data_IF_969822104176
#
_entry.id   IF_969822104176
#
_cell.length_a   1.000
_cell.length_b   1.000
_cell.length_c   1.000
_cell.angle_alpha   90.00
_cell.angle_beta   90.00
_cell.angle_gamma   90.00
#
_symmetry.space_group_name_H-M   'P 1'
#
loop_
_entity.id
_entity.type
_entity.pdbx_description
1 polymer ?
#
# COMPACT_ATOMS: atom_id res chain seq x y z
N UNK A 1 -33.95 15.92 -17.93
CA UNK A 1 -32.25 15.15 -18.55
C UNK A 1 -31.80 15.62 -17.75
N UNK A 2 -30.53 14.67 -17.50
CA UNK A 2 -29.67 14.63 -17.18
C UNK A 2 -28.46 15.50 -18.08
N UNK A 3 -28.06 16.57 -17.62
CA UNK A 3 -26.95 17.46 -18.45
C UNK A 3 -25.68 16.73 -18.16
N UNK A 4 -25.05 16.82 -19.21
CA UNK A 4 -24.08 16.16 -19.04
C UNK A 4 -22.63 17.54 -20.27
N UNK A 5 -21.51 17.95 -19.12
CA UNK A 5 -20.64 18.70 -19.78
C UNK A 5 -19.44 18.04 -20.03
N UNK A 6 -18.35 18.03 -20.63
CA UNK A 6 -17.21 17.98 -21.17
C UNK A 6 -16.14 18.59 -19.77
N UNK A 7 -15.10 17.81 -19.81
CA UNK A 7 -14.19 18.06 -18.93
C UNK A 7 -13.66 19.60 -19.18
N UNK A 8 -13.35 19.41 -20.48
CA UNK A 8 -12.60 20.84 -21.12
C UNK A 8 -13.75 21.94 -21.47
N UNK A 9 -14.90 22.05 -20.86
CA UNK A 9 -15.79 23.15 -20.47
C UNK A 9 -15.48 23.46 -19.16
N UNK A 10 -15.37 22.42 -17.97
CA UNK A 10 -15.44 23.15 -16.69
C UNK A 10 -14.00 23.25 -16.13
N UNK A 11 -13.32 22.73 -16.58
CA UNK A 11 -11.60 22.61 -16.35
C UNK A 11 -10.52 22.88 -17.26
N UNK A 12 -9.05 23.35 -16.94
CA UNK A 12 -7.95 23.64 -17.85
C UNK A 12 -7.22 22.38 -17.26
N UNK A 13 -6.73 22.07 -18.52
CA UNK A 13 -5.71 20.80 -18.04
C UNK A 13 -3.89 21.90 -18.06
N UNK A 14 -3.19 21.39 -16.88
CA UNK A 14 -1.90 21.74 -16.60
C UNK A 14 -0.59 20.60 -16.79
N UNK A 15 0.08 21.14 -17.47
CA UNK A 15 1.54 19.91 -17.56
C UNK A 15 2.41 19.89 -16.94
N UNK A 16 2.86 19.10 -15.57
CA UNK A 16 3.84 19.14 -15.09
C UNK A 16 5.34 19.52 -15.42
N UNK A 17 6.00 19.85 -14.56
CA UNK A 17 7.26 20.48 -14.96
C UNK A 17 8.35 19.55 -15.07
N UNK A 18 8.86 19.44 -16.23
CA UNK A 18 9.91 18.62 -17.06
C UNK A 18 11.50 19.40 -16.39
N UNK A 19 12.00 18.23 -15.48
CA UNK A 19 13.34 18.76 -15.11
C UNK A 19 14.31 17.36 -15.34
N UNK A 20 15.70 17.52 -14.97
CA UNK A 20 16.63 17.20 -15.39
C UNK A 20 17.01 16.91 -13.99
N UNK A 21 17.89 15.83 -13.55
CA UNK A 21 19.05 15.29 -12.16
C UNK A 21 19.40 16.73 -11.72
N UNK A 22 19.73 17.27 -12.34
CA UNK A 22 20.98 18.62 -12.35
C UNK A 22 19.94 19.63 -11.56
N UNK A 23 18.39 19.32 -11.93
CA UNK A 23 17.84 20.51 -11.60
C UNK A 23 16.93 20.24 -10.15
N UNK A 24 18.12 19.15 -9.45
CA UNK A 24 17.21 18.72 -8.00
C UNK A 24 18.22 19.26 -7.30
N UNK A 25 17.75 19.75 -6.04
CA UNK A 25 18.16 19.82 -4.67
C UNK A 25 18.09 18.45 -4.21
N UNK A 26 19.29 18.51 -3.24
CA UNK A 26 19.13 17.22 -2.20
C UNK A 26 17.89 17.72 -0.99
N UNK A 27 17.74 18.86 -0.39
CA UNK A 27 17.05 19.66 0.52
C UNK A 27 16.05 20.98 0.04
N UNK A 28 14.96 21.46 0.92
CA UNK A 28 14.51 22.43 0.29
C UNK A 28 14.95 23.61 0.80
N UNK A 29 15.22 24.43 0.02
CA UNK A 29 16.19 25.88 0.23
C UNK A 29 15.39 26.78 -0.49
N UNK A 30 15.95 28.40 -0.41
CA UNK A 30 15.26 29.40 -1.01
C UNK A 30 15.07 29.38 -3.05
N UNK A 31 15.82 28.46 -2.97
CA UNK A 31 16.06 27.78 -4.97
C UNK A 31 14.94 27.11 -5.49
N UNK A 32 14.49 26.32 -4.50
CA UNK A 32 13.70 24.58 -4.71
C UNK A 32 12.80 25.08 -4.14
N UNK A 33 11.70 24.00 -5.00
CA UNK A 33 10.25 23.79 -4.46
C UNK A 33 10.13 22.15 -4.31
N UNK A 34 8.99 22.26 -3.46
CA UNK A 34 8.63 20.95 -3.46
C UNK A 34 7.91 20.34 -4.49
N UNK A 35 8.33 19.31 -5.12
CA UNK A 35 7.53 18.63 -6.63
C UNK A 35 6.96 17.36 -6.24
N UNK A 36 5.89 16.74 -6.61
CA UNK A 36 5.17 16.24 -6.52
C UNK A 36 4.88 14.90 -7.66
N UNK A 37 5.20 14.14 -7.44
CA UNK A 37 5.19 12.70 -8.22
C UNK A 37 3.93 11.72 -7.93
N UNK A 38 3.73 10.72 -9.15
CA UNK A 38 2.47 9.44 -9.03
C UNK A 38 2.88 8.77 -7.87
N UNK A 39 3.77 8.72 -6.77
CA UNK A 39 3.83 7.88 -5.89
C UNK A 39 3.31 8.61 -4.69
N UNK A 40 3.36 9.79 -4.97
CA UNK A 40 2.78 11.13 -3.42
C UNK A 40 0.92 11.11 -4.18
N UNK A 41 0.56 10.46 -5.18
CA UNK A 41 -1.26 10.05 -5.20
C UNK A 41 -1.44 8.91 -4.25
N UNK A 42 -1.90 8.63 -3.21
CA UNK A 42 -2.17 7.30 -2.57
C UNK A 42 -4.18 7.30 -1.70
N UNK A 43 -4.66 6.63 -2.75
CA UNK A 43 -6.13 6.95 -1.73
C UNK A 43 -6.52 8.13 -2.07
N UNK A 44 -6.66 8.80 -3.18
CA UNK A 44 -7.42 10.08 -3.45
C UNK A 44 -6.81 11.08 -2.60
N UNK A 45 -6.14 10.94 -1.82
CA UNK A 45 -5.16 11.99 -1.32
C UNK A 45 -3.12 12.33 -1.51
N UNK A 46 -2.79 13.34 -1.15
CA UNK A 46 -1.60 13.62 -1.34
C UNK A 46 -0.90 13.48 -0.10
N UNK A 47 0.37 12.76 -0.69
CA UNK A 47 1.25 12.88 0.44
C UNK A 47 2.57 13.17 0.40
N UNK A 48 3.61 13.52 1.45
CA UNK A 48 4.43 14.29 1.32
C UNK A 48 5.59 13.22 1.73
N UNK A 49 5.56 12.05 2.17
CA UNK A 49 6.55 11.19 2.34
C UNK A 49 7.70 11.02 1.50
N UNK A 50 7.74 10.67 0.15
CA UNK A 50 8.89 10.57 -0.92
C UNK A 50 8.62 11.95 -1.41
N UNK A 51 8.66 13.34 -1.42
CA UNK A 51 9.21 14.16 -2.32
C UNK A 51 10.43 14.45 -2.83
N UNK A 52 10.53 15.30 -3.69
CA UNK A 52 11.58 16.07 -4.48
C UNK A 52 11.20 17.27 -4.54
N UNK A 53 13.01 17.86 -4.62
CA UNK A 53 13.03 19.71 -4.16
C UNK A 53 13.57 19.61 -5.96
N UNK A 54 12.81 20.32 -6.57
CA UNK A 54 12.94 20.95 -8.23
C UNK A 54 13.20 22.62 -7.85
N UNK A 55 14.62 23.12 -8.54
CA UNK A 55 14.67 24.32 -9.26
C UNK A 55 13.23 25.40 -9.87
N UNK A 56 13.15 26.35 -8.47
CA UNK A 56 12.27 27.30 -9.23
C UNK A 56 11.80 27.66 -10.16
N UNK A 57 13.17 28.09 -10.45
CA UNK A 57 13.71 28.68 -11.94
C UNK A 57 13.13 27.81 -13.36
N UNK A 58 12.54 26.41 -13.04
CA UNK A 58 12.30 25.26 -13.84
C UNK A 58 10.37 25.29 -13.92
N UNK A 59 9.99 25.76 -12.41
CA UNK A 59 8.58 25.94 -12.46
C UNK A 59 7.81 27.12 -12.91
N UNK A 60 6.95 27.52 -13.89
CA UNK A 60 5.86 28.43 -14.31
C UNK A 60 5.18 28.39 -13.13
N UNK A 61 4.38 29.99 -13.63
CA UNK A 61 3.76 30.35 -12.54
C UNK A 61 2.41 29.60 -12.39
N UNK A 62 1.93 29.22 -13.54
CA UNK A 62 1.02 28.19 -13.59
C UNK A 62 0.83 26.64 -13.00
N UNK A 63 2.43 26.86 -12.90
CA UNK A 63 2.77 24.65 -12.48
C UNK A 63 2.55 24.88 -11.36
N UNK A 64 2.58 25.66 -10.67
CA UNK A 64 2.04 25.77 -8.69
C UNK A 64 0.68 25.58 -8.85
N UNK A 65 0.70 24.27 -7.58
CA UNK A 65 -0.39 23.86 -7.34
C UNK A 65 -1.18 24.37 -6.40
N UNK A 66 -2.59 24.71 -6.73
CA UNK A 66 -3.43 25.49 -5.89
C UNK A 66 -4.56 24.50 -5.53
N UNK A 67 -4.87 25.41 -4.26
CA UNK A 67 -6.58 25.31 -3.25
C UNK A 67 -7.64 24.04 -4.60
N UNK A 68 -8.07 23.22 -4.68
CA UNK A 68 -8.69 22.66 -5.44
C UNK A 68 -8.58 21.86 -6.94
N UNK A 69 -6.89 21.93 -7.12
CA UNK A 69 -7.06 21.40 -8.61
C UNK A 69 -6.68 19.85 -8.21
N UNK A 70 -6.56 19.09 -9.20
CA UNK A 70 -6.96 17.44 -9.19
C UNK A 70 -5.69 17.34 -9.93
N UNK A 71 -5.02 16.49 -9.33
CA UNK A 71 -3.37 16.03 -9.35
C UNK A 71 -4.10 14.76 -10.04
N UNK A 72 -2.98 14.23 -11.04
CA UNK A 72 -3.81 12.95 -11.79
C UNK A 72 -2.62 12.35 -12.35
N UNK A 73 -2.09 10.95 -12.15
CA UNK A 73 -0.86 10.33 -12.36
C UNK A 73 -1.15 10.10 -14.02
N UNK A 74 -0.13 10.54 -14.91
CA UNK A 74 -0.57 10.80 -16.44
C UNK A 74 -0.02 9.40 -16.78
N UNK A 75 0.97 9.00 -16.79
CA UNK A 75 2.40 7.94 -17.15
C UNK A 75 2.84 7.62 -16.00
N UNK A 76 2.72 5.55 -16.30
CA UNK A 76 3.50 5.25 -15.14
C UNK A 76 3.41 3.92 -15.61
N UNK A 77 4.52 3.36 -15.53
CA UNK A 77 4.92 1.65 -16.04
C UNK A 77 4.55 0.83 -15.12
N UNK A 78 3.22 1.14 -14.03
CA UNK A 78 2.50 0.20 -14.14
C UNK A 78 0.41 0.49 -14.27
N UNK A 79 0.50 -0.24 -15.01
CA UNK A 79 -1.20 0.10 -15.19
C UNK A 79 -2.36 0.69 -14.04
N UNK A 80 -2.22 -0.45 -13.36
CA UNK A 80 -2.46 0.13 -12.35
C UNK A 80 -2.77 1.62 -11.59
N UNK A 81 -1.27 2.33 -11.32
CA UNK A 81 -1.07 3.77 -11.41
C UNK A 81 -1.60 4.58 -12.02
N UNK A 82 -1.68 4.54 -13.34
CA UNK A 82 -2.37 5.61 -14.46
C UNK A 82 -3.83 5.72 -14.26
N UNK A 83 -3.84 7.34 -13.96
CA UNK A 83 -5.48 7.81 -13.76
C UNK A 83 -5.96 7.91 -12.05
N UNK A 84 -4.88 8.07 -11.39
CA UNK A 84 -4.56 8.02 -10.04
C UNK A 84 -4.77 9.19 -9.95
N UNK A 85 -6.62 9.46 -8.94
CA UNK A 85 -5.79 11.38 -8.88
C UNK A 85 -6.15 11.84 -7.44
N UNK A 86 -5.55 12.76 -6.82
CA UNK A 86 -6.01 13.14 -5.86
C UNK A 86 -6.55 14.76 -6.09
N UNK A 87 -7.50 15.34 -4.75
CA UNK A 87 -7.36 16.81 -5.13
C UNK A 87 -6.78 17.42 -3.94
N UNK A 88 -6.15 18.45 -4.32
CA UNK A 88 -5.30 19.43 -3.49
C UNK A 88 -6.33 20.34 -2.29
N UNK A 89 -5.84 20.03 -1.35
CA UNK A 89 -6.60 20.60 0.12
C UNK A 89 -5.26 21.61 0.63
N UNK A 90 -4.48 21.86 0.21
CA UNK A 90 -3.80 22.11 1.00
C UNK A 90 -3.20 23.86 0.56
N UNK A 91 -2.97 24.82 0.86
CA UNK A 91 -2.26 26.14 0.61
C UNK A 91 -0.72 26.15 1.03
N UNK A 92 -0.06 24.86 -0.08
CA UNK A 92 1.54 25.10 0.13
C UNK A 92 2.00 25.02 -0.96
N UNK A 93 3.36 26.30 -1.30
CA UNK A 93 4.38 25.99 -2.21
C UNK A 93 5.18 24.83 -2.55
N UNK A 94 3.94 24.34 -3.51
CA UNK A 94 4.19 23.19 -4.30
C UNK A 94 4.45 23.06 -5.80
N UNK A 95 4.93 22.46 -6.70
CA UNK A 95 4.69 22.02 -7.83
C UNK A 95 4.59 20.48 -8.84
N UNK A 96 4.25 20.28 -9.35
CA UNK A 96 4.32 18.36 -9.97
C UNK A 96 5.06 18.23 -11.45
N UNK A 97 5.57 17.21 -11.30
CA UNK A 97 6.29 16.11 -12.40
C UNK A 97 5.59 16.03 -13.54
N UNK A 98 6.56 15.96 -14.88
CA UNK A 98 5.71 15.68 -16.12
C UNK A 98 5.28 14.88 -16.19
N UNK A 99 5.15 13.46 -15.21
CA UNK A 99 4.39 12.37 -15.31
C UNK A 99 3.00 12.49 -14.54
N UNK A 100 2.88 13.48 -13.90
CA UNK A 100 1.70 13.73 -13.98
C UNK A 100 0.77 15.02 -14.73
N UNK A 101 -0.19 14.78 -14.29
CA UNK A 101 -1.57 16.35 -15.00
C UNK A 101 -2.01 17.01 -13.73
N UNK A 102 -2.31 18.37 -13.68
CA UNK A 102 -3.12 18.30 -13.54
C UNK A 102 -4.25 19.11 -13.89
N UNK A 103 -5.82 19.09 -13.00
CA UNK A 103 -7.18 19.54 -13.79
C UNK A 103 -6.96 20.30 -13.16
N UNK A 104 -7.02 21.48 -13.63
CA UNK A 104 -7.67 22.95 -12.53
C UNK A 104 -9.45 23.04 -13.21
N UNK A 105 -9.66 22.95 -11.85
CA UNK A 105 -11.25 23.34 -12.35
C UNK A 105 -12.21 24.84 -12.17
N UNK A 106 -12.91 25.03 -13.20
CA UNK A 106 -13.21 26.53 -12.53
C UNK A 106 -13.98 26.83 -11.03
N UNK A 107 -14.07 27.42 -10.77
CA UNK A 107 -14.37 27.43 -8.98
C UNK A 107 -15.57 26.82 -8.90
N UNK A 108 -16.94 27.07 -9.45
CA UNK A 108 -18.47 26.64 -9.37
C UNK A 108 -18.08 25.12 -9.29
N UNK A 109 -17.46 24.63 -9.96
CA UNK A 109 -17.10 23.06 -9.98
C UNK A 109 -16.43 22.20 -9.03
N UNK A 110 -15.37 23.08 -8.64
CA UNK A 110 -13.84 22.68 -8.03
C UNK A 110 -14.37 21.21 -6.73
N UNK A 111 -15.11 21.58 -6.08
CA UNK A 111 -15.81 20.21 -4.87
C UNK A 111 -16.17 18.94 -5.44
N UNK A 112 -16.73 19.04 -6.82
CA UNK A 112 -17.71 18.12 -7.55
C UNK A 112 -16.73 17.55 -8.29
N UNK A 113 -15.85 18.38 -8.79
CA UNK A 113 -14.84 17.99 -9.91
C UNK A 113 -14.16 16.88 -8.95
N UNK A 114 -13.78 17.45 -7.66
CA UNK A 114 -12.27 16.76 -6.81
C UNK A 114 -13.16 15.13 -6.15
N UNK A 115 -14.60 15.54 -6.34
CA UNK A 115 -15.59 14.09 -6.07
C UNK A 115 -15.54 13.58 -6.84
N UNK A 116 -15.88 13.81 -8.18
CA UNK A 116 -15.98 13.27 -9.35
C UNK A 116 -14.86 12.64 -9.78
N UNK A 117 -13.48 13.09 -9.92
CA UNK A 117 -11.84 11.94 -10.38
C UNK A 117 -11.63 11.26 -9.20
N UNK A 118 -12.44 10.92 -8.04
CA UNK A 118 -12.23 10.12 -6.52
C UNK A 118 -13.80 9.08 -7.03
N UNK A 119 -14.08 8.98 -8.03
CA UNK A 119 -15.11 7.88 -8.09
C UNK A 119 -14.62 6.74 -8.74
N UNK A 120 -15.37 5.68 -8.78
CA UNK A 120 -15.56 4.67 -9.10
C UNK A 120 -15.58 4.60 -11.18
N UNK A 121 -16.78 5.44 -11.09
CA UNK A 121 -17.05 6.28 -12.66
C UNK A 121 -16.28 6.74 -13.41
N UNK A 122 -15.27 7.63 -12.98
CA UNK A 122 -13.85 8.35 -13.92
C UNK A 122 -12.86 7.13 -13.97
N UNK A 123 -13.39 6.21 -12.68
CA UNK A 123 -11.40 5.18 -12.86
C UNK A 123 -11.90 4.18 -13.82
N UNK A 124 -13.03 3.76 -14.07
CA UNK A 124 -13.27 2.87 -14.79
C UNK A 124 -13.44 3.93 -16.60
N UNK A 125 -14.20 4.44 -16.95
CA UNK A 125 -13.61 5.67 -17.99
C UNK A 125 -12.11 5.92 -18.25
N UNK A 126 -11.39 6.27 -17.84
CA UNK A 126 -9.88 6.38 -17.63
C UNK A 126 -9.11 5.34 -18.00
N UNK A 127 -9.37 4.13 -17.28
CA UNK A 127 -9.08 2.85 -17.21
C UNK A 127 -9.19 2.13 -19.07
N UNK A 128 -10.64 2.35 -19.58
CA UNK A 128 -10.85 2.23 -20.72
C UNK A 128 -10.41 3.15 -21.17
N UNK A 129 -9.94 4.17 -21.32
CA UNK A 129 -9.52 5.08 -22.79
C UNK A 129 -8.10 4.74 -22.86
N UNK A 130 -7.22 4.46 -21.76
CA UNK A 130 -5.93 3.77 -22.07
C UNK A 130 -5.74 2.22 -22.07
N UNK A 131 -6.70 1.69 -22.00
CA UNK A 131 -6.83 0.16 -22.81
C UNK A 131 -6.46 0.06 -24.51
N UNK A 132 -6.66 1.01 -25.01
CA UNK A 132 -7.21 1.12 -25.91
C UNK A 132 -5.69 1.21 -26.99
N UNK A 133 -4.52 1.66 -26.58
CA UNK A 133 -2.98 2.01 -27.20
C UNK A 133 -2.48 1.32 -25.82
N UNK A 134 -1.51 0.56 -26.35
CA UNK A 134 -0.22 -0.10 -25.68
C UNK A 134 0.51 0.85 -25.10
N UNK A 135 -0.25 2.15 -24.18
CA UNK A 135 0.29 2.98 -23.69
C UNK A 135 0.21 3.52 -22.35
N UNK A 136 0.64 3.08 -21.03
CA UNK A 136 0.72 3.27 -19.88
C UNK A 136 0.63 5.43 -19.39
N UNK A 137 0.15 5.66 -20.58
CA UNK A 137 -0.11 7.44 -20.45
C UNK A 137 -1.13 7.84 -20.99
N UNK A 138 -1.91 8.84 -20.35
CA UNK A 138 -2.85 9.46 -20.43
C UNK A 138 -2.45 10.48 -21.41
N UNK A 139 -3.51 11.00 -22.29
CA UNK A 139 -3.30 12.48 -23.04
C UNK A 139 -4.45 13.39 -22.96
N UNK A 140 -3.85 14.84 -23.59
CA UNK A 140 -5.11 15.65 -22.96
C UNK A 140 -6.90 15.11 -23.44
N UNK A 141 -6.73 14.61 -24.63
CA UNK A 141 -7.89 14.30 -24.96
C UNK A 141 -8.51 12.93 -24.42
N UNK A 142 -7.85 11.81 -23.90
CA UNK A 142 -8.57 11.17 -23.09
C UNK A 142 -9.47 12.17 -21.68
N UNK A 143 -8.96 12.89 -21.11
CA UNK A 143 -9.39 14.09 -20.02
C UNK A 143 -10.62 14.98 -20.71
N UNK A 144 -10.14 15.80 -21.45
CA UNK A 144 -11.04 16.82 -22.45
C UNK A 144 -12.28 16.07 -22.51
N UNK A 145 -12.50 14.72 -23.10
CA UNK A 145 -13.36 14.49 -23.63
C UNK A 145 -14.57 13.54 -22.65
N UNK A 146 -13.88 13.46 -21.37
CA UNK A 146 -14.56 13.11 -20.71
C UNK A 146 -16.10 13.72 -19.63
N UNK A 147 -16.89 13.09 -19.91
CA UNK A 147 -18.21 13.75 -19.77
C UNK A 147 -19.00 13.76 -18.20
N UNK A 148 -18.98 14.78 -17.57
CA UNK A 148 -19.69 14.40 -16.63
C UNK A 148 -20.78 14.96 -16.04
N UNK A 149 -21.61 14.20 -15.56
CA UNK A 149 -23.15 14.33 -15.09
C UNK A 149 -22.94 15.53 -13.95
N UNK A 150 -24.32 17.08 -14.53
CA UNK A 150 -24.34 17.91 -13.91
C UNK A 150 -25.43 17.61 -13.23
N UNK A 151 -25.88 18.28 -12.09
CA UNK A 151 -26.95 18.50 -11.31
C UNK A 151 -27.46 20.03 -11.01
N UNK A 152 -27.95 20.01 -10.02
CA UNK A 152 -28.40 21.33 -9.64
C UNK A 152 -27.29 21.84 -8.84
N UNK A 153 -27.52 22.54 -8.31
CA UNK A 153 -26.10 23.68 -7.49
C UNK A 153 -26.32 22.96 -6.10
N UNK A 154 -27.38 22.49 -5.42
CA UNK A 154 -27.81 21.94 -4.16
C UNK A 154 -27.07 20.27 -4.11
N UNK A 155 -27.98 19.52 -5.27
CA UNK A 155 -27.67 18.15 -5.25
C UNK A 155 -26.18 17.75 -5.69
N UNK A 156 -24.99 18.57 -6.67
CA UNK A 156 -24.10 18.94 -6.13
C UNK A 156 -23.14 18.83 -4.89
N UNK A 157 -23.74 20.22 -4.31
CA UNK A 157 -23.40 20.20 -2.72
C UNK A 157 -23.72 19.03 -2.13
N UNK A 158 -24.62 18.31 -2.50
CA UNK A 158 -24.61 16.97 -1.21
C UNK A 158 -24.17 16.12 -1.55
N UNK A 159 -24.06 15.52 -2.93
CA UNK A 159 -22.74 14.54 -3.72
C UNK A 159 -21.80 15.03 -2.99
N UNK A 160 -21.24 15.84 -3.24
CA UNK A 160 -19.62 16.55 -2.93
C UNK A 160 -19.71 16.56 -1.32
N UNK A 161 -20.37 16.69 -0.26
CA UNK A 161 -20.59 16.55 1.36
C UNK A 161 -20.61 14.78 1.49
N UNK A 162 -21.24 14.27 0.90
CA UNK A 162 -21.71 12.79 0.99
C UNK A 162 -20.21 12.11 1.15
N UNK A 163 -19.64 12.70 -0.27
CA UNK A 163 -18.38 11.74 -1.17
C UNK A 163 -17.52 11.98 0.06
N UNK A 164 -17.27 13.56 0.77
CA UNK A 164 -15.95 14.15 1.90
C UNK A 164 -16.10 13.33 2.80
N UNK A 165 -17.50 13.20 3.14
CA UNK A 165 -18.00 12.19 4.51
C UNK A 165 -17.45 11.22 4.49
N UNK A 166 -17.70 10.01 3.42
CA UNK A 166 -17.11 8.58 3.05
C UNK A 166 -15.97 8.79 3.16
N UNK A 167 -14.88 9.79 2.43
CA UNK A 167 -13.55 9.99 2.63
C UNK A 167 -12.65 10.08 3.67
N UNK A 168 -13.12 10.76 4.61
CA UNK A 168 -12.67 11.07 6.43
C UNK A 168 -12.86 9.59 7.01
N UNK A 169 -14.16 9.06 6.64
CA UNK A 169 -14.22 7.87 7.24
C UNK A 169 -13.40 6.69 6.70
N UNK A 170 -13.12 6.63 5.72
CA UNK A 170 -12.02 5.77 5.36
C UNK A 170 -10.87 6.12 5.85
N UNK A 171 -10.36 7.34 5.70
CA UNK A 171 -9.27 7.60 6.16
C UNK A 171 -9.27 7.68 7.59
N UNK A 172 -9.90 7.63 8.20
CA UNK A 172 -10.19 7.37 9.92
C UNK A 172 -9.89 5.94 9.81
N UNK A 173 -10.54 5.29 9.26
CA UNK A 173 -10.83 3.16 9.55
C UNK A 173 -9.20 3.03 9.11
N UNK A 174 -8.16 3.72 8.58
CA UNK A 174 -7.07 3.24 7.55
C UNK A 174 -6.14 3.75 8.88
N UNK A 175 -6.18 4.88 9.50
CA UNK A 175 -5.52 5.47 10.75
C UNK A 175 -5.86 4.32 11.91
N UNK A 176 -6.76 3.91 12.19
CA UNK A 176 -7.41 3.20 13.38
C UNK A 176 -6.65 1.73 12.95
N UNK A 177 -6.92 0.98 12.04
CA UNK A 177 -5.83 0.00 11.58
C UNK A 177 -4.97 -0.10 12.18
N UNK A 178 -3.83 1.23 11.70
CA UNK A 178 -2.34 1.44 11.75
C UNK A 178 -1.78 1.63 13.31
N UNK A 179 -2.90 2.13 13.85
CA UNK A 179 -3.24 2.35 15.35
C UNK A 179 -3.17 0.94 15.93
N UNK A 180 -3.87 0.08 15.27
CA UNK A 180 -4.14 -1.11 16.18
C UNK A 180 -2.86 -2.27 16.01
N UNK A 181 -2.00 -2.27 14.33
CA UNK A 181 -0.49 -2.30 14.66
C UNK A 181 0.30 -2.20 15.28
N UNK A 182 -0.09 -1.05 15.72
CA UNK A 182 1.29 -0.12 16.26
C UNK A 182 1.07 -0.82 17.90
N UNK A 183 -0.34 -0.86 18.65
CA UNK A 183 -0.75 -1.37 19.73
C UNK A 183 -0.28 -2.46 19.96
N UNK A 184 -0.21 -3.50 19.00
CA UNK A 184 0.05 -4.91 19.05
C UNK A 184 1.53 -4.97 19.41
N UNK A 185 2.47 -3.94 18.24
CA UNK A 185 3.91 -3.67 18.70
C UNK A 185 4.22 -3.16 19.70
N UNK A 186 3.30 -2.18 20.53
CA UNK A 186 3.92 -1.29 22.07
C UNK A 186 3.79 -2.86 22.91
N UNK A 187 2.90 -3.35 22.38
CA UNK A 187 2.09 -4.73 23.88
C UNK A 187 3.19 -5.82 23.74
N UNK A 188 3.96 -6.04 22.35
CA UNK A 188 5.44 -6.87 22.26
C UNK A 188 6.27 -6.09 22.98
N UNK A 189 6.84 -5.08 22.82
CA UNK A 189 8.07 -5.03 23.36
C UNK A 189 7.60 -4.14 24.79
N UNK A 190 6.90 -3.98 25.32
CA UNK A 190 6.25 -4.00 26.87
C UNK A 190 6.48 -5.53 27.56
N UNK A 191 6.26 -6.43 27.03
CA UNK A 191 6.44 -7.83 27.87
C UNK A 191 8.11 -8.49 27.58
N UNK A 192 8.19 -8.58 26.04
CA UNK A 192 8.98 -9.25 25.85
C UNK A 192 10.78 -8.06 25.51
N UNK A 193 10.69 -6.49 25.29
CA UNK A 193 11.46 -5.62 24.88
C UNK A 193 11.44 -5.57 23.02
N UNK A 194 12.35 -5.29 22.57
CA UNK A 194 13.44 -4.96 21.53
C UNK A 194 13.56 -6.43 21.08
N UNK A 195 13.12 -7.58 20.12
CA UNK A 195 14.13 -8.58 20.11
C UNK A 195 15.28 -8.33 19.16
N UNK A 196 15.72 -7.33 18.90
CA UNK A 196 17.05 -7.28 18.01
C UNK A 196 18.15 -7.20 19.32
N UNK A 197 18.15 -6.11 20.24
CA UNK A 197 18.69 -5.97 21.19
C UNK A 197 18.33 -6.63 22.61
N UNK A 198 16.86 -7.34 22.54
CA UNK A 198 16.94 -7.94 23.53
C UNK A 198 17.12 -7.15 25.19
N UNK A 199 16.89 -6.03 24.66
CA UNK A 199 16.88 -5.07 26.03
C UNK A 199 16.51 -5.58 27.29
N UNK A 200 15.93 -6.64 27.41
CA UNK A 200 15.21 -7.25 28.78
C UNK A 200 15.93 -8.07 28.95
N UNK A 201 17.18 -8.78 28.43
CA UNK A 201 17.88 -9.49 29.09
C UNK A 201 17.11 -11.31 28.52
N UNK A 202 16.33 -11.77 28.17
CA UNK A 202 15.53 -12.55 27.98
C UNK A 202 16.45 -13.60 27.35
N UNK A 203 16.44 -14.97 27.75
CA UNK A 203 17.27 -15.88 27.20
C UNK A 203 16.92 -15.84 26.04
N UNK A 204 18.29 -16.63 25.02
CA UNK A 204 18.06 -16.68 23.62
C UNK A 204 18.65 -17.87 23.46
N UNK A 205 17.85 -18.60 22.10
CA UNK A 205 18.18 -19.56 21.42
C UNK A 205 18.48 -18.99 19.79
N UNK A 206 19.33 -19.74 19.07
CA UNK A 206 19.33 -19.86 17.78
C UNK A 206 17.95 -20.63 16.91
N UNK A 207 17.95 -19.91 16.34
CA UNK A 207 16.53 -19.79 15.36
C UNK A 207 16.22 -21.11 14.78
N UNK A 208 17.66 -22.01 14.39
CA UNK A 208 17.85 -23.41 14.13
C UNK A 208 17.42 -24.46 14.88
N UNK A 209 17.61 -23.68 16.27
CA UNK A 209 17.31 -24.87 17.36
C UNK A 209 15.94 -25.35 17.65
N UNK A 210 14.83 -23.86 17.63
CA UNK A 210 13.62 -23.81 18.33
C UNK A 210 12.97 -24.33 17.11
N UNK A 211 13.79 -23.97 15.42
CA UNK A 211 12.24 -24.04 14.37
C UNK A 211 13.72 -25.15 13.19
N UNK A 212 12.49 -25.72 12.44
CA UNK A 212 12.83 -25.69 11.03
C UNK A 212 12.53 -25.04 9.49
N UNK A 213 13.56 -24.38 9.07
CA UNK A 213 13.19 -23.32 7.70
C UNK A 213 13.38 -24.25 6.41
N UNK A 214 12.37 -24.51 5.81
CA UNK A 214 12.48 -24.98 4.42
C UNK A 214 11.58 -24.36 3.85
N UNK A 215 12.44 -23.82 2.72
CA UNK A 215 11.60 -23.51 1.21
C UNK A 215 10.58 -24.09 0.52
N UNK A 216 9.86 -23.57 0.49
CA UNK A 216 7.96 -24.15 -0.71
C UNK A 216 9.02 -25.19 -1.96
N UNK A 217 7.67 -25.10 -2.78
CA UNK A 217 8.40 -26.15 -4.01
C UNK A 217 7.73 -25.12 -5.33
N UNK A 218 8.86 -25.07 -6.18
CA UNK A 218 8.27 -24.56 -7.65
C UNK A 218 6.93 -24.51 -7.58
N UNK A 219 6.03 -23.89 -8.41
CA UNK A 219 5.46 -23.85 -9.62
C UNK A 219 5.16 -23.02 -10.63
N UNK A 220 4.76 -23.23 -11.76
CA UNK A 220 4.12 -22.75 -13.26
C UNK A 220 3.27 -21.61 -12.57
N UNK A 221 3.69 -20.47 -13.27
CA UNK A 221 2.76 -19.36 -13.49
C UNK A 221 1.04 -19.66 -13.80
N UNK A 222 1.08 -20.65 -14.67
CA UNK A 222 0.28 -20.66 -15.43
C UNK A 222 -0.64 -21.55 -14.38
N UNK A 223 -0.44 -22.33 -13.82
CA UNK A 223 -1.05 -22.86 -12.52
C UNK A 223 -2.07 -22.15 -11.51
N UNK A 224 -1.52 -21.13 -11.33
CA UNK A 224 -2.12 -19.88 -10.15
C UNK A 224 -3.57 -19.76 -10.69
N UNK A 225 -4.65 -19.27 -9.80
CA UNK A 225 -5.62 -18.33 -10.21
C UNK A 225 -5.28 -17.17 -9.61
N UNK A 226 -6.18 -15.56 -9.77
CA UNK A 226 -6.04 -14.35 -9.04
C UNK A 226 -7.13 -14.88 -8.14
N UNK A 227 -8.33 -15.23 -8.35
CA UNK A 227 -9.38 -15.56 -7.54
C UNK A 227 -9.56 -17.05 -6.98
N UNK A 228 -10.21 -16.57 -5.72
CA UNK A 228 -10.93 -18.22 -5.16
C UNK A 228 -12.54 -18.23 -5.28
N UNK A 229 -12.94 -18.19 -6.47
CA UNK A 229 -14.41 -17.56 -6.84
C UNK A 229 -15.23 -18.75 -6.00
N UNK A 230 -14.68 -20.11 -6.37
CA UNK A 230 -15.23 -21.75 -6.29
C UNK A 230 -15.10 -22.19 -4.16
N UNK A 231 -14.24 -21.00 -3.45
CA UNK A 231 -13.55 -21.56 -2.43
C UNK A 231 -13.40 -23.10 -2.10
N UNK A 232 -12.22 -23.26 -3.54
CA UNK A 232 -12.20 -24.97 -3.58
C UNK A 232 -10.77 -24.77 -3.93
N UNK A 233 -9.94 -23.35 -3.39
CA UNK A 233 -8.86 -23.14 -4.09
C UNK A 233 -7.97 -22.90 -2.37
N UNK A 234 -6.91 -23.63 -2.42
CA UNK A 234 -5.82 -22.91 -1.24
C UNK A 234 -4.84 -21.36 -1.21
N UNK A 235 -4.66 -20.47 -0.86
CA UNK A 235 -3.93 -19.60 -0.78
C UNK A 235 -2.41 -20.28 -1.16
N UNK A 236 -1.35 -19.65 -2.11
CA UNK A 236 -0.48 -19.68 -2.66
C UNK A 236 0.31 -18.89 -2.54
N UNK A 237 1.24 -19.22 -1.21
CA UNK A 237 2.09 -18.18 -0.90
C UNK A 237 3.58 -17.93 -1.27
N UNK A 238 3.91 -16.55 -1.76
CA UNK A 238 5.30 -16.26 -2.49
C UNK A 238 6.04 -15.49 -1.10
N UNK A 239 7.10 -14.93 -1.88
CA UNK A 239 8.00 -13.88 -0.77
C UNK A 239 7.60 -12.69 -0.53
N UNK A 240 6.71 -12.46 -0.48
CA UNK A 240 5.39 -10.85 -0.34
C UNK A 240 4.33 -11.45 0.08
N UNK A 241 3.27 -12.72 0.72
CA UNK A 241 2.60 -13.68 1.06
C UNK A 241 1.90 -13.71 -0.49
N UNK A 242 0.66 -13.85 -0.22
CA UNK A 242 -0.57 -14.31 -1.68
C UNK A 242 -0.10 -14.28 -2.59
N UNK A 243 -0.03 -14.83 -3.47
CA UNK A 243 0.12 -14.44 -4.85
C UNK A 243 -1.13 -14.85 -5.95
N UNK A 244 -1.59 -16.02 -5.15
CA UNK A 244 -2.99 -16.53 -5.79
C UNK A 244 -3.33 -17.67 -5.35
N UNK A 245 -4.01 -18.30 -5.71
CA UNK A 245 -4.87 -19.84 -5.38
C UNK A 245 -4.52 -20.54 -6.73
N UNK A 246 -4.40 -21.87 -5.59
CA UNK A 246 -3.93 -23.28 -6.29
C UNK A 246 -4.95 -24.41 -5.85
N UNK A 247 -5.18 -25.61 -6.59
CA UNK A 247 -6.26 -26.89 -6.21
C UNK A 247 -5.55 -27.70 -5.64
N UNK A 248 -4.02 -27.40 -5.02
CA UNK A 248 -3.47 -28.23 -4.15
C UNK A 248 -2.82 -27.36 -2.96
N UNK A 249 -2.63 -28.00 -1.98
CA UNK A 249 -1.76 -27.72 -0.68
C UNK A 249 -0.16 -28.56 -0.07
N UNK A 250 0.64 -27.58 0.43
CA UNK A 250 2.13 -28.36 0.88
C UNK A 250 1.89 -28.15 1.98
N UNK A 251 0.82 -27.13 2.87
CA UNK A 251 1.44 -27.43 4.68
C UNK A 251 -0.19 -27.39 5.03
N UNK A 252 -0.73 -27.93 6.21
CA UNK A 252 -1.92 -27.45 7.11
C UNK A 252 -1.61 -27.22 8.38
N UNK A 253 -1.95 -26.28 8.51
CA UNK A 253 -1.56 -25.37 10.18
C UNK A 253 -1.48 -23.98 10.32
N UNK A 254 -0.67 -23.70 10.89
CA UNK A 254 -0.51 -21.94 11.28
C UNK A 254 0.82 -22.30 11.37
N UNK A 255 1.64 -21.08 10.40
CA UNK A 255 2.94 -21.49 10.19
C UNK A 255 3.63 -19.69 9.74
N UNK A 256 4.58 -18.92 10.70
CA UNK A 256 5.15 -17.70 9.99
C UNK A 256 6.07 -18.30 8.84
N UNK A 257 5.93 -17.11 7.55
CA UNK A 257 6.34 -17.61 6.28
C UNK A 257 7.17 -16.19 6.12
N UNK A 258 8.56 -16.98 5.92
CA UNK A 258 9.93 -15.49 5.27
C UNK A 258 9.57 -15.78 3.86
N UNK A 259 9.98 -14.31 3.27
CA UNK A 259 10.47 -13.99 1.86
C UNK A 259 11.29 -14.44 1.45
N UNK A 260 11.90 -15.15 0.71
CA UNK A 260 13.34 -15.42 0.26
C UNK A 260 13.83 -14.33 -0.52
N UNK A 261 13.27 -14.15 -1.53
CA UNK A 261 13.58 -13.37 -2.69
C UNK A 261 12.86 -12.20 -2.66
N UNK A 262 13.95 -11.34 -3.49
CA UNK A 262 12.93 -9.69 -4.24
C UNK A 262 12.99 -8.66 -3.17
N UNK A 263 12.72 -7.42 -3.45
CA UNK A 263 12.73 -6.74 -2.87
C UNK A 263 12.26 -6.30 -1.60
N UNK A 264 11.02 -7.39 -0.85
CA UNK A 264 10.79 -7.97 0.50
C UNK A 264 10.95 -9.36 0.78
N UNK A 265 12.36 -9.50 0.13
CA UNK A 265 12.37 -10.95 1.29
C UNK A 265 12.75 -10.48 2.50
N UNK A 266 12.74 -11.35 3.50
CA UNK A 266 12.67 -11.06 5.17
C UNK A 266 11.27 -10.39 5.57
N UNK A 267 10.47 -10.37 4.63
CA UNK A 267 9.44 -9.60 5.12
C UNK A 267 8.65 -11.04 5.90
N UNK A 268 7.98 -11.22 6.87
CA UNK A 268 7.59 -11.97 7.72
C UNK A 268 5.56 -12.20 7.05
N UNK A 269 4.95 -13.19 6.59
CA UNK A 269 3.60 -12.94 6.60
C UNK A 269 3.66 -14.80 7.50
N UNK A 270 1.67 -14.60 7.87
CA UNK A 270 1.07 -15.77 8.75
C UNK A 270 0.60 -16.83 7.67
N UNK A 271 0.73 -17.78 7.63
CA UNK A 271 -0.23 -18.46 7.34
C UNK A 271 -1.23 -19.08 8.01
N UNK A 272 -2.37 -19.69 7.93
CA UNK A 272 -3.42 -20.22 8.71
C UNK A 272 -4.33 -21.39 7.86
N UNK A 273 -4.15 -22.59 8.53
CA UNK A 273 -5.08 -23.60 7.45
C UNK A 273 -4.03 -24.38 6.46
N UNK A 274 -5.04 -24.59 5.42
CA UNK A 274 -4.33 -25.14 4.19
C UNK A 274 -3.37 -24.43 3.43
N UNK A 275 -2.48 -24.28 2.70
CA UNK A 275 -1.96 -23.59 2.21
C UNK A 275 -0.67 -24.21 1.17
N UNK A 276 -0.46 -23.25 0.21
CA UNK A 276 0.46 -24.21 -1.18
C UNK A 276 2.01 -22.97 -0.73
N UNK A 277 3.42 -23.20 -0.94
CA UNK A 277 4.61 -22.21 -0.38
C UNK A 277 5.11 -23.00 -1.21
N UNK A 278 5.95 -21.48 -2.09
CA UNK A 278 6.15 -21.24 -3.58
C UNK A 278 7.85 -21.39 -2.91
N UNK A 279 8.90 -21.66 -4.30
CA UNK A 279 9.98 -22.10 -3.49
C UNK A 279 10.72 -20.54 -2.96
N UNK A 280 10.12 -19.50 -3.32
CA UNK A 280 10.44 -17.91 -3.30
C UNK A 280 9.89 -17.71 -1.34
N UNK A 281 8.93 -18.73 -0.78
CA UNK A 281 8.46 -18.58 0.74
C UNK A 281 9.40 -19.81 1.32
N UNK A 282 10.00 -19.25 2.64
CA UNK A 282 10.27 -20.11 3.90
C UNK A 282 8.89 -20.28 4.51
N UNK A 283 9.06 -21.36 4.79
CA UNK A 283 8.00 -21.65 5.69
C UNK A 283 8.73 -22.13 7.77
N UNK A 284 8.66 -21.37 8.31
CA UNK A 284 9.23 -21.75 9.75
C UNK A 284 8.53 -22.33 10.04
N UNK A 285 8.51 -23.41 10.84
CA UNK A 285 7.96 -24.95 11.32
C UNK A 285 8.38 -25.21 12.76
N UNK A 286 7.93 -24.91 13.93
CA UNK A 286 8.20 -25.16 15.22
C UNK A 286 8.89 -26.51 15.68
N UNK A 287 9.91 -26.74 16.46
CA UNK A 287 10.44 -28.30 16.84
C UNK A 287 10.34 -27.89 18.13
N UNK A 288 10.21 -26.57 18.99
CA UNK A 288 9.73 -26.78 20.51
C UNK A 288 8.55 -26.52 20.39
N UNK A 289 7.98 -26.49 21.31
CA UNK A 289 6.68 -25.56 22.37
C UNK A 289 6.66 -24.19 22.13
N UNK A 290 6.09 -23.76 20.97
CA UNK A 290 6.06 -21.95 20.68
C UNK A 290 4.20 -21.98 20.32
N UNK A 291 4.13 -20.58 21.22
CA UNK A 291 2.66 -20.16 20.67
C UNK A 291 3.04 -19.39 19.42
N UNK A 292 2.16 -20.03 18.49
CA UNK A 292 2.48 -19.78 16.95
C UNK A 292 2.43 -17.86 16.75
N UNK A 293 1.16 -17.43 17.62
CA UNK A 293 1.15 -15.91 16.97
C UNK A 293 2.53 -14.87 17.93
N UNK A 294 2.29 -15.42 18.76
CA UNK A 294 3.98 -14.83 19.48
C UNK A 294 5.37 -15.25 18.99
N UNK A 295 5.68 -16.50 18.17
CA UNK A 295 6.28 -16.78 17.24
C UNK A 295 6.29 -15.93 16.16
N UNK A 296 5.19 -15.89 15.30
CA UNK A 296 5.04 -14.76 13.92
C UNK A 296 5.34 -13.61 14.16
N UNK A 297 5.05 -13.03 15.74
CA UNK A 297 5.63 -11.15 15.79
C UNK A 297 7.07 -11.29 16.38
N UNK A 298 7.66 -12.60 16.80
CA UNK A 298 8.83 -12.40 17.11
C UNK A 298 10.02 -12.24 16.00
N UNK A 299 9.35 -13.28 14.74
CA UNK A 299 9.82 -12.85 13.68
C UNK A 299 10.20 -11.62 12.82
N UNK A 300 8.35 -11.02 13.04
CA UNK A 300 8.33 -10.16 12.19
C UNK A 300 8.80 -8.82 13.05
N UNK A 301 9.61 -8.88 14.21
CA UNK A 301 9.75 -7.43 14.84
C UNK A 301 11.09 -7.51 14.81
N UNK A 302 11.91 -8.49 14.24
CA UNK A 302 13.45 -9.05 14.43
C UNK A 302 13.89 -8.02 12.90
N UNK A 303 12.92 -8.13 12.34
CA UNK A 303 13.70 -7.23 10.79
C UNK A 303 14.51 -7.69 10.25
N UNK A 304 14.15 -8.75 9.39
CA UNK A 304 14.83 -9.96 9.05
C UNK A 304 15.06 -9.33 7.83
N UNK A 305 14.73 -8.31 6.97
CA UNK A 305 15.15 -7.42 5.39
C UNK A 305 16.75 -7.21 6.21
N UNK A 306 17.33 -6.66 7.18
CA UNK A 306 18.66 -6.57 7.60
C UNK A 306 20.06 -7.86 7.66
N UNK A 307 19.06 -9.14 6.86
CA UNK A 307 19.95 -10.51 6.32
C UNK A 307 20.27 -10.30 5.35
N UNK A 308 19.36 -9.29 4.40
CA UNK A 308 19.41 -9.62 2.87
C UNK A 308 20.96 -9.17 2.55
N UNK A 309 21.01 -10.39 0.92
CA UNK A 309 21.96 -10.08 0.05
C UNK A 309 22.16 -10.29 -0.95
N UNK A 310 23.01 -9.68 -1.78
CA UNK A 310 22.36 -9.25 -3.35
C UNK A 310 21.87 -7.75 -3.85
N UNK A 311 22.96 -7.17 -4.32
CA UNK A 311 22.24 -5.70 -5.22
C UNK A 311 21.58 -5.45 -5.61
N UNK A 312 21.54 -6.53 -6.76
CA UNK A 312 20.92 -6.70 -8.21
C UNK A 312 19.13 -7.23 -7.81
N UNK A 313 19.97 -8.81 -6.69
CA UNK A 313 18.55 -9.14 -6.56
C UNK A 313 18.12 -9.49 -5.12
N UNK A 314 17.80 -8.98 -4.31
CA UNK A 314 17.99 -8.90 -2.71
C UNK A 314 17.26 -10.76 -2.23
N UNK A 315 17.92 -11.05 -1.31
CA UNK A 315 17.34 -12.19 -0.84
C UNK A 315 17.95 -12.73 0.39
N UNK A 316 16.82 -13.72 0.87
CA UNK A 316 17.63 -14.10 2.64
C UNK A 316 17.87 -15.56 2.35
N UNK A 317 18.81 -16.17 2.86
CA UNK A 317 19.17 -17.60 2.87
C UNK A 317 18.66 -18.53 4.12
N UNK A 318 18.67 -19.09 3.53
CA UNK A 318 18.07 -20.45 4.87
C UNK A 318 19.42 -20.14 5.84
N UNK A 319 20.36 -20.65 5.78
CA UNK A 319 21.67 -20.68 6.25
C UNK A 319 21.86 -19.35 7.42
N UNK A 320 21.73 -18.42 6.58
CA UNK A 320 21.45 -16.84 7.44
C UNK A 320 21.05 -17.22 8.87
N UNK A 321 19.32 -17.59 8.54
CA UNK A 321 18.46 -17.28 9.47
C UNK A 321 18.59 -18.09 10.51
N UNK A 322 18.63 -19.13 9.94
CA UNK A 322 19.25 -20.68 11.29
C UNK A 322 20.45 -19.75 11.97
N UNK A 323 21.07 -19.20 11.90
CA UNK A 323 22.40 -18.25 12.82
C UNK A 323 21.67 -17.09 13.95
N UNK A 324 20.36 -17.04 13.38
CA UNK A 324 20.05 -15.62 14.36
C UNK A 324 19.05 -15.63 15.39
N UNK A 325 20.26 -15.86 16.68
CA UNK A 325 19.33 -15.75 18.17
C UNK A 325 17.99 -14.75 17.97
N UNK A 326 17.24 -15.55 19.05
CA UNK A 326 15.84 -14.99 18.86
C UNK A 326 15.40 -15.12 20.64
N UNK A 327 14.86 -14.44 21.17
CA UNK A 327 14.38 -13.79 22.90
C UNK A 327 13.32 -15.17 22.70
N UNK A 328 13.25 -16.08 24.06
CA UNK A 328 12.67 -16.85 24.30
C UNK A 328 11.92 -16.79 25.60
N UNK A 329 10.74 -15.92 25.74
CA UNK A 329 10.20 -16.30 27.00
C UNK A 329 9.64 -17.60 27.40
N UNK A 330 8.82 -16.95 28.50
CA UNK A 330 8.44 -18.17 28.70
C UNK A 330 7.25 -18.88 27.95
N UNK A 331 6.54 -20.14 28.23
CA UNK A 331 4.93 -20.36 27.49
C UNK A 331 3.93 -19.21 27.30
N UNK A 332 3.87 -19.42 29.05
CA UNK A 332 2.79 -18.41 29.57
C UNK A 332 2.77 -17.11 29.14
N UNK A 333 3.83 -16.89 29.38
CA UNK A 333 4.04 -14.89 28.30
C UNK A 333 3.45 -15.10 26.95
N UNK A 334 3.89 -16.10 26.08
CA UNK A 334 3.78 -16.11 25.11
C UNK A 334 2.25 -16.03 24.40
N UNK A 335 1.49 -16.74 25.53
CA UNK A 335 -0.12 -17.03 25.57
C UNK A 335 -0.50 -15.80 26.06
N UNK A 336 -0.60 -15.12 26.90
CA UNK A 336 -0.93 -13.56 26.69
C UNK A 336 -1.05 -12.74 26.16
N UNK A 337 0.73 -12.75 25.28
CA UNK A 337 0.36 -11.50 24.54
C UNK A 337 -0.39 -12.57 23.22
N UNK A 338 -0.18 -13.63 23.05
CA UNK A 338 -1.30 -14.30 22.00
C UNK A 338 -2.94 -13.92 22.41
N UNK A 339 -3.17 -13.74 23.51
CA UNK A 339 -5.03 -13.26 23.91
C UNK A 339 -5.01 -12.50 23.67
N UNK A 340 -3.96 -11.22 24.20
CA UNK A 340 -4.09 -9.93 23.82
C UNK A 340 -4.69 -9.48 22.19
N UNK A 341 -3.31 -10.69 21.50
CA UNK A 341 -3.68 -10.28 19.91
C UNK A 341 -4.98 -10.61 19.29
N UNK A 342 -5.67 -11.38 19.92
CA UNK A 342 -6.82 -12.30 19.65
C UNK A 342 -7.96 -11.18 19.58
N UNK A 343 -8.04 -10.73 20.84
CA UNK A 343 -8.83 -9.36 21.53
C UNK A 343 -8.60 -8.19 19.93
N UNK A 344 -7.27 -8.02 19.34
CA UNK A 344 -6.94 -6.48 19.14
C UNK A 344 -7.43 -7.40 17.41
N UNK A 345 -7.78 -8.39 17.02
CA UNK A 345 -7.72 -8.92 15.67
C UNK A 345 -9.29 -9.07 15.42
N UNK A 346 -10.50 -9.13 16.41
CA UNK A 346 -11.61 -9.38 16.64
C UNK A 346 -12.03 -7.56 16.10
N UNK A 347 -11.20 -6.59 16.70
CA UNK A 347 -12.21 -5.34 16.36
C UNK A 347 -11.23 -4.76 15.26
N UNK A 348 -10.18 -5.64 14.73
CA UNK A 348 -9.61 -5.59 13.08
C UNK A 348 -10.61 -6.16 11.97
N UNK A 349 -11.10 -7.16 12.72
CA UNK A 349 -11.97 -8.04 11.59
C UNK A 349 -13.17 -7.42 11.52
N UNK A 350 -13.91 -6.84 13.09
CA UNK A 350 -14.78 -5.64 12.41
C UNK A 350 -14.74 -4.61 11.62
N UNK A 351 -14.15 -3.75 11.98
CA UNK A 351 -13.50 -2.67 11.01
C UNK A 351 -13.45 -3.49 9.87
N UNK A 352 -13.17 -4.12 9.12
CA UNK A 352 -13.01 -4.67 7.92
C UNK A 352 -14.50 -5.43 7.12
N UNK A 353 -14.84 -5.73 8.33
CA UNK A 353 -16.86 -6.43 7.70
C UNK A 353 -17.62 -5.15 7.47
N UNK A 354 -17.30 -4.00 8.10
CA UNK A 354 -18.12 -2.90 7.72
C UNK A 354 -18.37 -2.82 6.58
N UNK A 355 -16.62 -2.36 5.87
CA UNK A 355 -16.05 -2.18 5.34
C UNK A 355 -16.60 -2.87 4.06
N UNK A 356 -16.40 -4.07 4.05
CA UNK A 356 -16.64 -5.24 2.92
C UNK A 356 -18.02 -5.27 2.85
N UNK A 357 -19.19 -5.63 3.90
CA UNK A 357 -20.83 -5.23 3.96
C UNK A 357 -21.37 -3.77 3.41
N UNK A 358 -20.53 -2.88 3.04
CA UNK A 358 -20.84 -1.98 2.28
C UNK A 358 -21.76 -0.73 3.37
N UNK A 359 -21.48 -0.99 4.42
CA UNK A 359 -21.78 -0.43 6.21
C UNK A 359 -21.08 1.13 5.91
N UNK A 360 -20.34 1.06 5.54
CA UNK A 360 -19.33 2.53 5.22
C UNK A 360 -19.32 2.90 3.27
#
# INVERSE_FOLDING_TARGET
>A
MMNKLKIKDLAKQIRGVSYKTSDLHEELDSQSVILLRANNISNGLINFDDVIYVDKQKVSEIQYLKKGDILICASSGSKKLVGKAASVDFDMECTFGAFCKVVRPKEEYMDYLGSYFQSSIYRNKISKASLGANINNIRNEHIDGLEVPLYSKENMSTITKRMQLLQKIIININQELKLLDELVKARFVELFGDPIINDKGLITELLANVSNLKAGKAIKTGELSENNDTNSLFPCFGGNGIRGYINRYTHDGTFPIIGRQGALSGNVNFAKGKFYATEHAIVVTPKVELDDTWFFYCLKYLDLKRFQTGAAQPGVSVEKLNNISIPLPNYKSQLYFSDFVKEVDKSRFIIKSMIKEGLL
#
